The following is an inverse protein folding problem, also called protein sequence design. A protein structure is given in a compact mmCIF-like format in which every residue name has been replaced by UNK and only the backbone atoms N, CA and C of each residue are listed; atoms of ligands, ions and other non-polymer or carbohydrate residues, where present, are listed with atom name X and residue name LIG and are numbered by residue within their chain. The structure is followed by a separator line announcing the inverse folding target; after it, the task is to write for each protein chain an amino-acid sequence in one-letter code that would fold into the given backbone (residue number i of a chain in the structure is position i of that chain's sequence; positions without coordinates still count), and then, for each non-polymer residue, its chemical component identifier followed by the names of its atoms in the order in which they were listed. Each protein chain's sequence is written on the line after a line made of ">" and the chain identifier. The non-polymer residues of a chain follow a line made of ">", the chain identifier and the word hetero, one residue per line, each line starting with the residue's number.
data_IF_081071137861
#
_entry.id   IF_081071137861
#
_cell.length_a   1.000
_cell.length_b   1.000
_cell.length_c   1.000
_cell.angle_alpha   90.00
_cell.angle_beta   90.00
_cell.angle_gamma   90.00
#
_symmetry.space_group_name_H-M   'P 1'
#
loop_
_entity.id
_entity.type
_entity.pdbx_description
1 polymer ?
#
# COMPACT_ATOMS: atom_id res chain seq x y z
N UNK A 1 -16.10 -15.76 13.31
CA UNK A 1 -16.16 -16.87 13.60
C UNK A 1 -14.94 -17.13 12.57
N UNK A 2 -14.31 -18.04 13.18
CA UNK A 2 -13.02 -18.56 12.44
C UNK A 2 -11.78 -19.42 13.76
N UNK A 3 -12.51 -20.77 14.12
CA UNK A 3 -11.64 -21.39 14.98
C UNK A 3 -10.40 -21.44 15.01
N UNK A 4 -9.10 -21.15 15.98
CA UNK A 4 -7.93 -22.21 16.02
C UNK A 4 -7.65 -22.52 17.27
N UNK A 5 -8.08 -23.59 18.31
CA UNK A 5 -7.74 -25.42 17.53
C UNK A 5 -6.52 -24.86 18.53
N UNK A 6 -6.43 -25.81 19.40
CA UNK A 6 -5.17 -26.01 20.28
C UNK A 6 -4.80 -26.98 19.30
N UNK A 7 -3.21 -26.42 19.29
CA UNK A 7 -2.07 -26.78 18.20
C UNK A 7 -0.87 -28.40 19.16
N UNK A 8 -1.70 -28.79 19.81
CA UNK A 8 -1.42 -29.71 20.79
C UNK A 8 -0.59 -31.00 19.58
N UNK A 9 0.51 -30.88 19.29
CA UNK A 9 0.71 -31.92 18.07
C UNK A 9 1.48 -31.04 16.61
N UNK A 10 1.33 -29.92 16.28
CA UNK A 10 1.88 -29.40 15.24
C UNK A 10 3.63 -28.80 15.38
N UNK A 11 3.87 -28.86 14.16
CA UNK A 11 5.36 -28.26 14.40
C UNK A 11 5.23 -26.75 13.92
N UNK A 12 5.63 -25.67 14.55
CA UNK A 12 5.71 -24.52 14.32
C UNK A 12 6.78 -24.54 13.42
N UNK A 13 6.63 -23.43 12.37
CA UNK A 13 7.69 -22.88 11.53
C UNK A 13 7.67 -21.63 11.84
N UNK A 14 9.18 -20.93 11.54
CA UNK A 14 9.34 -19.53 11.50
C UNK A 14 8.23 -18.97 11.46
N UNK A 15 7.78 -18.47 10.25
CA UNK A 15 6.91 -17.65 10.02
C UNK A 15 5.11 -18.13 11.25
N UNK A 16 4.91 -19.52 11.50
CA UNK A 16 4.23 -19.62 12.53
C UNK A 16 4.40 -19.45 13.49
N UNK A 17 5.75 -19.50 14.21
CA UNK A 17 6.13 -18.88 15.45
C UNK A 17 5.89 -17.25 15.80
N UNK A 18 6.46 -16.71 14.66
CA UNK A 18 6.43 -15.17 14.64
C UNK A 18 4.79 -14.68 14.64
N UNK A 19 3.93 -15.29 13.99
CA UNK A 19 2.18 -15.09 13.84
C UNK A 19 2.00 -15.25 15.56
N UNK A 20 2.07 -16.33 16.07
CA UNK A 20 1.53 -16.77 17.30
C UNK A 20 1.88 -16.28 18.63
N UNK A 21 3.60 -15.86 18.65
CA UNK A 21 4.29 -15.96 19.69
C UNK A 21 4.64 -14.05 19.38
N UNK A 22 4.29 -13.66 18.43
CA UNK A 22 4.74 -12.13 18.26
C UNK A 22 6.04 -11.62 18.58
N UNK A 23 5.98 -10.60 19.86
CA UNK A 23 6.73 -10.26 20.38
C UNK A 23 7.64 -11.19 21.71
N UNK A 24 7.19 -12.31 21.38
CA UNK A 24 8.12 -13.32 22.24
C UNK A 24 8.64 -13.83 21.79
N UNK A 25 9.22 -13.73 20.16
CA UNK A 25 10.07 -14.10 19.26
C UNK A 25 10.78 -13.12 19.42
N UNK A 26 11.65 -12.65 20.77
CA UNK A 26 13.05 -11.84 20.78
C UNK A 26 14.50 -12.67 20.86
N UNK A 27 15.22 -11.94 20.30
CA UNK A 27 16.57 -12.70 20.18
C UNK A 27 16.84 -13.89 21.05
N UNK A 28 16.46 -13.83 22.18
CA UNK A 28 16.68 -15.33 23.51
C UNK A 28 15.63 -16.32 22.95
N UNK A 29 14.28 -16.21 22.27
CA UNK A 29 13.62 -16.60 21.58
C UNK A 29 14.09 -17.70 20.15
N UNK A 30 14.57 -16.41 19.57
CA UNK A 30 15.20 -16.72 18.47
C UNK A 30 15.92 -17.53 18.38
N UNK A 31 17.26 -17.25 19.19
CA UNK A 31 18.05 -18.65 19.64
C UNK A 31 18.05 -19.93 19.79
N UNK A 32 16.72 -19.62 20.85
CA UNK A 32 16.13 -20.96 21.68
C UNK A 32 15.31 -21.71 20.37
N UNK A 33 14.47 -21.35 19.55
CA UNK A 33 13.85 -21.70 18.08
C UNK A 33 14.93 -22.39 17.33
N UNK A 34 15.88 -21.44 17.12
CA UNK A 34 17.31 -22.08 16.45
C UNK A 34 17.98 -23.34 16.48
N UNK A 35 18.11 -23.31 17.93
CA UNK A 35 18.36 -24.43 19.06
C UNK A 35 18.00 -25.61 18.62
N UNK A 36 16.65 -25.62 18.61
CA UNK A 36 15.25 -26.51 18.69
C UNK A 36 14.85 -26.95 17.44
N UNK A 37 15.57 -26.18 16.26
CA UNK A 37 14.60 -26.56 14.86
C UNK A 37 15.43 -27.66 14.22
N UNK A 38 14.09 -28.48 13.12
CA UNK A 38 14.61 -29.24 12.31
C UNK A 38 14.09 -28.55 10.94
N UNK A 39 14.50 -29.64 10.19
CA UNK A 39 13.96 -29.21 8.75
C UNK A 39 15.08 -28.72 7.82
N UNK A 40 14.75 -28.48 6.23
CA UNK A 40 15.93 -27.74 5.95
C UNK A 40 15.95 -26.63 6.26
N UNK A 41 17.26 -25.73 5.99
CA UNK A 41 16.83 -24.19 6.02
C UNK A 41 15.89 -23.52 6.04
N UNK A 42 14.97 -23.49 4.66
CA UNK A 42 13.75 -22.85 4.07
C UNK A 42 12.51 -23.52 4.65
N UNK A 43 12.45 -24.34 5.58
CA UNK A 43 11.19 -25.17 6.53
C UNK A 43 11.48 -25.42 7.93
N UNK A 44 12.37 -24.54 8.72
CA UNK A 44 12.82 -24.88 9.56
C UNK A 44 11.65 -25.09 10.82
N UNK A 45 11.29 -25.83 11.51
CA UNK A 45 10.20 -25.96 12.50
C UNK A 45 10.39 -26.71 13.65
N UNK A 46 9.72 -26.24 14.51
CA UNK A 46 10.02 -26.60 15.92
C UNK A 46 8.38 -27.29 16.17
N UNK A 47 8.82 -28.26 17.48
CA UNK A 47 7.28 -29.06 18.13
C UNK A 47 7.08 -28.14 18.87
N UNK A 48 5.60 -28.01 18.53
CA UNK A 48 4.47 -27.02 19.47
C UNK A 48 5.38 -27.03 21.03
N UNK A 49 5.52 -28.02 21.82
CA UNK A 49 5.79 -28.59 23.07
C UNK A 49 7.35 -28.13 23.51
N UNK A 50 8.02 -27.62 22.56
CA UNK A 50 9.39 -27.05 22.58
C UNK A 50 9.50 -25.47 23.40
N UNK A 51 8.34 -24.43 21.93
CA UNK A 51 7.84 -23.47 21.86
C UNK A 51 6.81 -23.61 23.28
N UNK A 52 5.91 -24.34 23.46
CA UNK A 52 5.18 -23.80 24.85
C UNK A 52 5.73 -24.20 26.79
N UNK A 53 6.83 -24.80 26.00
CA UNK A 53 8.19 -24.67 27.46
C UNK A 53 8.35 -23.43 27.64
N UNK A 54 9.06 -23.54 26.30
CA UNK A 54 10.03 -21.99 26.24
C UNK A 54 8.62 -20.77 26.53
N UNK A 55 7.58 -20.85 26.22
CA UNK A 55 6.51 -20.03 26.75
C UNK A 55 6.41 -20.01 27.91
N UNK A 56 5.83 -21.25 28.79
CA UNK A 56 6.04 -21.52 30.53
C UNK A 56 7.06 -21.05 30.95
N UNK A 57 8.68 -20.82 30.52
CA UNK A 57 9.58 -20.09 31.53
C UNK A 57 9.23 -18.61 31.74
N UNK A 58 7.73 -18.07 31.23
CA UNK A 58 7.76 -16.56 31.29
C UNK A 58 6.15 -16.41 32.03
N UNK A 59 5.54 -15.56 31.83
CA UNK A 59 4.00 -15.04 32.73
C UNK A 59 2.90 -15.72 31.68
N UNK A 60 2.25 -16.09 32.73
CA UNK A 60 0.53 -17.54 31.64
C UNK A 60 0.07 -16.72 30.88
N UNK A 61 -0.33 -14.57 30.81
CA UNK A 61 -0.95 -14.56 30.42
C UNK A 61 -0.40 -14.28 28.89
N UNK A 62 0.68 -14.81 28.68
CA UNK A 62 1.60 -14.97 27.22
C UNK A 62 0.58 -16.03 26.70
N UNK A 63 -0.29 -17.12 27.12
CA UNK A 63 -0.57 -17.78 26.45
C UNK A 63 -2.20 -16.95 26.02
N UNK A 64 -2.64 -16.14 26.54
CA UNK A 64 -3.66 -15.52 25.92
C UNK A 64 -3.35 -14.74 24.63
N UNK A 65 -4.00 -14.85 23.54
CA UNK A 65 -3.70 -14.14 22.05
C UNK A 65 -3.81 -12.67 22.20
N UNK A 66 -5.17 -12.34 23.29
CA UNK A 66 -5.81 -11.15 23.55
C UNK A 66 -4.03 -10.43 23.77
N UNK A 67 -3.75 -10.97 24.76
CA UNK A 67 -2.35 -10.53 26.04
C UNK A 67 -0.99 -10.04 24.37
N UNK A 68 -0.83 -11.41 23.74
CA UNK A 68 0.31 -11.35 22.49
C UNK A 68 -0.46 -10.47 21.43
N UNK A 69 -1.41 -10.37 21.32
CA UNK A 69 -1.86 -8.85 20.43
C UNK A 69 -1.53 -8.02 20.79
N UNK A 70 -1.79 -7.29 21.91
CA UNK A 70 -1.70 -6.17 22.89
C UNK A 70 -0.57 -5.96 22.50
N UNK A 71 0.71 -6.95 23.17
CA UNK A 71 2.38 -6.49 23.24
C UNK A 71 2.74 -6.66 21.79
N UNK A 72 2.08 -7.00 20.70
CA UNK A 72 2.14 -6.70 19.37
C UNK A 72 2.41 -5.05 18.75
N UNK A 73 0.61 -5.05 19.24
CA UNK A 73 0.41 -3.48 18.81
C UNK A 73 1.00 -2.47 20.05
N UNK A 74 1.93 -2.66 20.95
CA UNK A 74 2.37 -2.19 21.74
C UNK A 74 3.93 -1.75 21.09
N UNK A 75 4.11 -2.70 20.55
CA UNK A 75 5.81 -3.21 19.67
C UNK A 75 5.76 -1.80 18.53
N UNK A 76 4.31 -2.37 17.92
CA UNK A 76 4.53 -1.78 16.55
C UNK A 76 3.69 -0.14 16.82
N UNK A 77 3.58 0.33 17.91
CA UNK A 77 3.37 1.63 18.16
C UNK A 77 5.00 2.06 18.33
N UNK A 78 5.71 1.44 18.91
CA UNK A 78 7.25 1.96 19.60
C UNK A 78 8.22 2.18 17.96
N UNK A 79 8.39 1.09 17.40
CA UNK A 79 8.45 1.17 15.96
C UNK A 79 8.11 2.35 14.98
N UNK A 80 6.79 2.50 14.95
CA UNK A 80 5.76 3.76 14.41
C UNK A 80 6.35 4.86 14.95
N UNK A 81 7.03 5.63 16.05
CA UNK A 81 7.74 6.30 16.29
C UNK A 81 8.77 6.12 15.89
N UNK A 82 9.70 5.35 15.83
CA UNK A 82 11.19 5.32 15.13
C UNK A 82 10.84 6.08 13.83
N UNK A 83 10.16 5.12 13.59
CA UNK A 83 10.24 5.53 11.66
C UNK A 83 9.44 7.12 11.45
N UNK A 84 8.57 7.34 12.08
CA UNK A 84 8.42 8.78 12.25
C UNK A 84 9.48 9.90 12.53
N UNK A 85 10.23 9.43 13.25
CA UNK A 85 11.56 9.98 13.80
C UNK A 85 12.22 10.24 12.80
N UNK A 86 13.02 9.00 11.98
CA UNK A 86 13.63 8.56 11.36
C UNK A 86 13.47 9.39 9.77
N UNK A 87 12.02 9.39 9.79
CA UNK A 87 11.45 10.31 8.56
C UNK A 87 11.40 11.83 8.91
N UNK A 88 11.17 12.32 9.78
CA UNK A 88 11.32 13.87 9.90
C UNK A 88 12.84 14.37 10.36
N UNK A 89 13.78 13.53 10.88
CA UNK A 89 15.16 13.71 10.17
C UNK A 89 15.47 13.64 8.84
N UNK A 90 15.16 13.22 8.05
CA UNK A 90 15.39 12.80 7.22
C UNK A 90 14.96 13.82 5.76
N UNK A 91 13.81 14.07 5.91
CA UNK A 91 12.44 15.05 5.34
C UNK A 91 12.12 16.21 6.07
N UNK A 92 12.65 17.24 5.62
CA UNK A 92 12.46 18.80 5.88
C UNK A 92 12.07 19.73 5.33
N UNK A 93 12.17 19.19 3.80
CA UNK A 93 11.51 20.40 3.23
C UNK A 93 10.07 20.31 2.43
N UNK A 94 9.98 21.42 1.89
CA UNK A 94 7.77 21.47 1.45
C UNK A 94 7.51 20.13 0.77
N UNK A 95 8.05 19.25 0.94
CA UNK A 95 7.43 17.93 0.33
C UNK A 95 6.43 17.58 1.38
N UNK A 96 6.43 18.10 2.67
CA UNK A 96 5.55 17.30 3.78
C UNK A 96 4.06 19.21 3.59
N UNK A 97 4.28 20.03 3.27
CA UNK A 97 3.18 20.93 2.88
C UNK A 97 2.04 20.93 1.81
N UNK A 98 2.51 19.32 1.09
CA UNK A 98 1.72 19.04 0.14
C UNK A 98 0.60 18.50 0.76
N UNK A 99 -0.41 19.04 0.59
CA UNK A 99 -2.07 19.10 0.55
C UNK A 99 -2.26 17.47 0.82
N UNK A 100 -2.91 16.37 2.12
CA UNK A 100 -3.43 15.79 1.52
C UNK A 100 -5.25 16.08 1.38
N UNK A 101 -5.70 15.07 0.12
CA UNK A 101 -6.76 15.70 -1.17
C UNK A 101 -7.66 14.87 -1.08
N UNK A 102 -8.72 14.70 -1.12
CA UNK A 102 -9.82 13.46 -1.26
C UNK A 102 -9.89 12.06 -0.37
N UNK A 103 -9.57 12.64 0.98
CA UNK A 103 -9.90 11.26 1.71
C UNK A 103 -11.04 10.46 1.73
N UNK A 104 -12.05 10.82 1.53
CA UNK A 104 -13.50 10.78 0.75
C UNK A 104 -13.97 11.20 -0.93
N UNK A 105 -13.79 10.14 -1.83
CA UNK A 105 -13.52 10.44 -2.94
C UNK A 105 -15.17 10.44 -3.30
N UNK A 106 -16.13 11.33 -3.77
CA UNK A 106 -17.63 11.49 -4.42
C UNK A 106 -17.92 10.60 -5.44
N UNK A 107 -19.23 10.31 -5.43
CA UNK A 107 -20.17 9.54 -6.53
C UNK A 107 -19.53 10.13 -7.71
N UNK A 108 -19.17 11.58 -8.12
CA UNK A 108 -18.77 12.26 -9.53
C UNK A 108 -17.27 11.59 -9.70
N UNK A 109 -16.34 11.26 -8.40
CA UNK A 109 -15.19 10.24 -9.25
C UNK A 109 -15.29 9.02 -9.50
N UNK A 110 -16.45 8.45 -9.68
CA UNK A 110 -16.48 7.01 -10.40
C UNK A 110 -16.63 6.74 -11.85
N UNK A 111 -15.65 5.68 -12.14
CA UNK A 111 -15.23 5.60 -13.68
C UNK A 111 -16.34 5.26 -14.44
N UNK A 112 -16.05 5.60 -15.57
CA UNK A 112 -17.36 5.36 -16.19
C UNK A 112 -17.58 5.29 -17.56
N UNK A 113 -17.99 4.22 -18.37
CA UNK A 113 -17.85 3.68 -19.60
C UNK A 113 -18.37 4.39 -20.83
N UNK A 114 -17.96 4.39 -21.97
CA UNK A 114 -18.11 5.28 -23.01
C UNK A 114 -19.27 5.82 -23.22
N UNK A 115 -20.49 5.14 -22.74
CA UNK A 115 -21.68 5.49 -22.29
C UNK A 115 -22.22 6.61 -21.21
N UNK A 116 -20.85 6.94 -20.59
CA UNK A 116 -20.98 7.70 -19.49
C UNK A 116 -21.75 7.51 -18.16
N UNK A 117 -22.14 6.10 -18.02
CA UNK A 117 -22.19 5.13 -16.78
C UNK A 117 -21.57 4.52 -16.02
N UNK A 118 -21.62 4.60 -14.86
CA UNK A 118 -20.88 4.19 -13.90
C UNK A 118 -20.56 2.42 -14.80
N UNK A 119 -18.96 2.32 -14.58
CA UNK A 119 -18.99 0.72 -15.39
C UNK A 119 -19.33 -0.29 -14.51
N UNK A 120 -20.28 -1.16 -15.04
CA UNK A 120 -20.51 -2.49 -14.45
C UNK A 120 -19.86 -3.46 -14.35
N UNK A 121 -18.81 -3.29 -15.40
CA UNK A 121 -17.48 -4.79 -15.42
C UNK A 121 -16.69 -4.19 -15.90
N UNK A 122 -15.44 -4.93 -15.74
CA UNK A 122 -13.99 -4.56 -16.52
C UNK A 122 -13.95 -4.26 -17.41
N UNK A 123 -14.94 -5.00 -18.42
CA UNK A 123 -14.88 -4.52 -19.70
C UNK A 123 -14.53 -3.21 -20.55
N UNK A 124 -16.08 -2.62 -20.24
CA UNK A 124 -15.83 -0.87 -20.41
C UNK A 124 -14.42 -0.11 -19.46
N UNK A 125 -15.05 -0.76 -18.40
CA UNK A 125 -13.43 0.10 -17.98
C UNK A 125 -11.92 -0.29 -18.54
N UNK A 126 -11.98 -1.14 -18.59
CA UNK A 126 -10.91 -1.24 -20.09
C UNK A 126 -10.57 -0.69 -21.06
N UNK A 127 -12.31 -0.83 -21.79
CA UNK A 127 -12.09 0.05 -23.28
C UNK A 127 -11.45 1.39 -22.97
N UNK A 128 -11.94 1.90 -22.21
CA UNK A 128 -11.44 3.82 -21.54
C UNK A 128 -10.56 3.87 -21.51
N UNK A 129 -9.94 2.93 -20.30
CA UNK A 129 -8.21 2.37 -20.09
C UNK A 129 -7.84 2.57 -21.11
N UNK A 130 -7.98 1.78 -22.58
CA UNK A 130 -6.66 1.91 -23.48
C UNK A 130 -6.40 3.71 -23.97
N UNK A 131 -7.69 4.57 -24.04
CA UNK A 131 -7.53 5.39 -24.82
C UNK A 131 -7.00 6.52 -23.62
N UNK A 132 -7.50 6.15 -22.26
CA UNK A 132 -7.28 7.35 -21.61
C UNK A 132 -5.11 6.98 -20.79
N UNK A 133 -4.97 5.96 -21.58
CA UNK A 133 -3.65 5.25 -21.09
C UNK A 133 -2.98 6.34 -22.16
N UNK A 134 -2.88 6.67 -23.47
CA UNK A 134 -2.78 7.67 -24.35
C UNK A 134 -2.50 8.63 -24.35
N UNK A 135 -3.78 9.11 -23.65
CA UNK A 135 -3.62 10.62 -22.92
C UNK A 135 -3.07 11.21 -21.85
N UNK A 136 -2.76 10.07 -20.88
CA UNK A 136 -2.20 9.98 -19.95
C UNK A 136 -0.68 10.02 -20.01
N UNK A 137 -0.09 9.31 -20.77
CA UNK A 137 1.36 9.01 -21.24
C UNK A 137 1.63 10.57 -21.85
N UNK A 138 1.15 10.92 -23.05
CA UNK A 138 1.38 11.89 -22.92
C UNK A 138 1.33 13.48 -22.37
N UNK A 139 0.57 13.64 -21.51
CA UNK A 139 0.26 14.58 -20.37
C UNK A 139 1.95 14.40 -19.37
N UNK A 140 1.63 13.10 -19.10
CA UNK A 140 2.89 13.07 -18.05
C UNK A 140 4.41 12.75 -18.37
N UNK A 141 4.35 13.09 -19.95
CA UNK A 141 5.79 12.94 -20.72
C UNK A 141 6.10 14.29 -20.67
N UNK A 142 5.04 15.55 -21.26
CA UNK A 142 5.24 16.50 -20.92
C UNK A 142 5.71 17.03 -19.77
N UNK A 143 4.58 16.60 -18.81
CA UNK A 143 5.19 17.03 -16.82
C UNK A 143 6.76 16.57 -16.83
N UNK A 144 7.21 15.34 -17.49
CA UNK A 144 8.52 14.99 -16.81
C UNK A 144 9.72 15.67 -17.81
N UNK A 145 9.10 15.82 -19.12
CA UNK A 145 10.04 16.40 -19.81
C UNK A 145 11.42 17.25 -19.36
N UNK A 146 12.99 16.62 -19.50
CA UNK A 146 13.56 17.96 -18.65
C UNK A 146 13.89 17.45 -17.23
N UNK A 147 12.98 16.55 -16.64
CA UNK A 147 12.86 16.20 -15.03
C UNK A 147 12.82 15.00 -14.64
N UNK A 148 12.34 14.79 -13.58
CA UNK A 148 12.33 13.31 -13.07
C UNK A 148 12.19 11.99 -14.44
N UNK A 149 12.59 10.82 -14.29
CA UNK A 149 12.73 9.90 -15.10
C UNK A 149 10.91 9.56 -14.76
N UNK A 150 10.10 9.38 -15.96
CA UNK A 150 8.83 8.74 -15.96
C UNK A 150 8.56 7.33 -15.97
N UNK A 151 8.26 6.26 -15.10
CA UNK A 151 7.74 5.12 -15.30
C UNK A 151 6.23 5.12 -16.29
N UNK A 152 5.97 4.64 -16.98
CA UNK A 152 4.69 4.50 -16.87
C UNK A 152 4.06 2.70 -17.13
N UNK A 153 3.12 2.08 -16.77
CA UNK A 153 2.96 0.47 -16.42
C UNK A 153 1.84 0.46 -17.41
N UNK A 154 2.26 -1.00 -17.95
CA UNK A 154 1.35 -1.25 -18.73
C UNK A 154 -0.38 -1.36 -17.93
N UNK A 155 -1.26 -1.56 -18.49
CA UNK A 155 -2.84 -1.60 -17.97
C UNK A 155 -2.79 -2.51 -16.65
N UNK A 156 -3.48 -2.69 -15.85
CA UNK A 156 -3.51 -3.57 -14.74
C UNK A 156 -4.00 -4.70 -15.06
N UNK A 157 -3.48 -5.94 -14.82
CA UNK A 157 -4.26 -6.95 -14.76
C UNK A 157 -5.38 -7.72 -14.46
N UNK A 158 -6.61 -7.88 -15.54
CA UNK A 158 -7.90 -7.86 -15.32
C UNK A 158 -7.72 -8.69 -14.03
N UNK A 159 -7.79 -9.93 -13.85
CA UNK A 159 -7.82 -10.99 -12.84
C UNK A 159 -7.60 -10.36 -11.49
N UNK A 160 -6.30 -9.50 -11.00
CA UNK A 160 -5.84 -8.69 -10.05
C UNK A 160 -6.45 -7.33 -9.94
N UNK A 161 -7.44 -6.95 -10.91
CA UNK A 161 -8.11 -5.44 -10.84
C UNK A 161 -9.79 -6.13 -10.44
N UNK A 162 -10.03 -7.50 -10.76
CA UNK A 162 -11.54 -7.83 -10.27
C UNK A 162 -11.09 -8.49 -9.31
N UNK A 163 -10.29 -8.82 -8.76
CA UNK A 163 -10.40 -9.07 -7.16
C UNK A 163 -10.21 -7.86 -6.12
N UNK A 164 -9.07 -7.12 -6.34
CA UNK A 164 -9.55 -5.91 -5.71
C UNK A 164 -10.39 -5.26 -6.08
N UNK A 165 -11.50 -5.05 -6.97
CA UNK A 165 -12.63 -3.99 -7.15
C UNK A 165 -13.73 -5.03 -6.31
N UNK A 166 -13.67 -6.37 -5.54
CA UNK A 166 -14.64 -7.12 -5.13
C UNK A 166 -14.37 -6.64 -3.56
N UNK A 167 -13.44 -7.13 -3.25
CA UNK A 167 -12.44 -7.20 -2.04
C UNK A 167 -12.56 -5.14 -1.31
N UNK A 168 -12.07 -4.93 -2.16
CA UNK A 168 -11.99 -3.36 -1.41
C UNK A 168 -13.57 -2.43 -1.77
N UNK A 169 -14.30 -2.30 -3.03
CA UNK A 169 -15.53 -1.82 -3.25
C UNK A 169 -16.49 -2.58 -3.27
N UNK A 170 -17.40 -3.74 -2.85
CA UNK A 170 -18.39 -4.21 -3.03
C UNK A 170 -19.29 -3.63 -2.08
N UNK A 171 -18.60 -2.93 -1.14
CA UNK A 171 -20.27 -2.05 -0.60
C UNK A 171 -20.09 -0.45 -0.89
N UNK A 172 -19.80 -0.21 -1.63
CA UNK A 172 -20.20 0.93 -2.47
C UNK A 172 -20.77 1.38 -3.08
N UNK A 173 -21.18 2.75 -3.21
CA UNK A 173 -22.77 3.27 -3.88
C UNK A 173 -22.99 3.18 -5.39
N UNK A 174 -21.57 2.70 -6.55
CA UNK A 174 -22.01 2.16 -7.32
C UNK A 174 -21.24 0.71 -7.78
N UNK A 175 -21.21 0.07 -9.15
CA UNK A 175 -20.61 -1.48 -8.97
C UNK A 175 -19.21 -1.21 -8.57
N UNK A 176 -18.76 -2.17 -8.23
CA UNK A 176 -17.15 -1.94 -7.48
C UNK A 176 -16.43 -1.89 -8.66
N UNK A 177 -16.66 -1.95 -9.56
CA UNK A 177 -15.38 -2.15 -10.70
C UNK A 177 -15.35 -0.12 -10.88
N UNK A 178 -16.47 0.05 -11.01
CA UNK A 178 -16.41 2.09 -10.95
C UNK A 178 -15.61 2.55 -9.92
N UNK A 179 -14.78 1.86 -9.28
CA UNK A 179 -14.26 2.43 -7.90
C UNK A 179 -12.65 2.11 -7.92
N UNK A 180 -12.07 1.70 -9.26
CA UNK A 180 -10.58 1.27 -9.55
C UNK A 180 -9.91 2.28 -10.52
N UNK A 181 -9.20 2.98 -9.59
CA UNK A 181 -8.54 4.27 -10.25
C UNK A 181 -7.09 3.78 -10.07
N UNK A 182 -6.81 2.62 -10.20
CA UNK A 182 -5.06 2.30 -10.81
C UNK A 182 -5.16 1.10 -11.87
N UNK A 183 -6.16 0.92 -12.80
CA UNK A 183 -6.09 0.44 -14.06
C UNK A 183 -4.94 0.89 -15.21
N UNK A 184 -4.90 2.73 -15.35
CA UNK A 184 -4.14 3.21 -15.97
C UNK A 184 -2.92 4.03 -15.29
N UNK A 185 -1.40 3.53 -14.87
CA UNK A 185 -1.00 3.72 -13.89
C UNK A 185 0.38 4.24 -14.09
N UNK A 186 1.45 5.24 -13.49
CA UNK A 186 2.33 5.58 -13.45
C UNK A 186 3.54 5.71 -12.29
N UNK A 187 5.17 6.15 -12.61
CA UNK A 187 5.33 6.93 -11.71
C UNK A 187 6.36 7.55 -11.65
N UNK A 188 6.41 8.80 -11.14
CA UNK A 188 7.57 9.83 -11.70
C UNK A 188 8.53 9.20 -10.11
N UNK A 189 10.05 9.34 -10.61
CA UNK A 189 11.56 8.77 -9.62
C UNK A 189 12.38 10.59 -9.83
N UNK A 190 11.85 11.29 -8.32
CA UNK A 190 12.47 12.58 -8.23
C UNK A 190 13.91 11.90 -7.51
N UNK A 191 14.84 12.76 -7.43
CA UNK A 191 16.32 12.86 -7.01
C UNK A 191 16.22 13.52 -5.77
N UNK A 192 15.05 14.92 -5.41
CA UNK A 192 15.67 15.49 -4.70
C UNK A 192 13.98 16.22 -4.54
N UNK A 193 14.00 16.37 -3.48
CA UNK A 193 12.50 17.19 -2.84
C UNK A 193 11.58 18.27 -3.94
N UNK A 194 12.79 19.46 -4.16
CA UNK A 194 12.37 20.52 -4.73
C UNK A 194 11.40 19.97 -6.01
N UNK A 195 12.67 18.73 -6.85
CA UNK A 195 12.08 18.11 -7.75
C UNK A 195 10.84 17.56 -8.05
N UNK A 196 10.54 17.40 -7.17
CA UNK A 196 9.25 16.33 -6.64
C UNK A 196 8.21 17.41 -5.92
N UNK A 197 8.43 18.62 -5.38
CA UNK A 197 7.42 19.58 -5.37
C UNK A 197 7.04 20.56 -6.37
N UNK A 198 8.23 20.51 -7.68
CA UNK A 198 8.06 21.36 -8.78
C UNK A 198 6.82 20.38 -9.47
N UNK A 199 7.33 19.20 -9.70
CA UNK A 199 6.21 18.40 -10.22
C UNK A 199 5.01 17.93 -9.85
N UNK A 200 4.41 18.57 -8.86
CA UNK A 200 3.39 18.55 -7.55
C UNK A 200 2.62 19.58 -7.90
N UNK A 201 3.45 20.96 -8.42
CA UNK A 201 2.93 21.81 -8.79
C UNK A 201 2.72 22.22 -9.98
N UNK A 202 3.14 21.78 -11.20
CA UNK A 202 3.70 21.78 -12.67
C UNK A 202 2.01 20.99 -12.46
N UNK A 203 1.98 20.12 -12.26
CA UNK A 203 0.51 18.87 -12.15
C UNK A 203 -0.75 20.02 -11.82
N UNK A 204 -0.78 20.46 -11.10
CA UNK A 204 -1.86 21.41 -10.12
C UNK A 204 -2.08 22.74 -11.20
N UNK A 205 -1.25 22.81 -11.24
CA UNK A 205 -1.14 24.07 -12.38
C UNK A 205 -1.67 23.30 -14.03
N UNK A 206 -1.65 22.31 -14.24
CA UNK A 206 -1.84 21.74 -15.76
C UNK A 206 -3.50 21.13 -16.17
N UNK A 207 -4.25 22.32 -16.79
CA UNK A 207 -5.42 22.56 -17.00
C UNK A 207 -5.84 21.09 -17.66
N UNK A 208 -5.24 20.40 -17.81
CA UNK A 208 -5.13 19.03 -19.03
C UNK A 208 -4.96 17.81 -17.49
N UNK A 209 -4.97 17.99 -16.30
CA UNK A 209 -4.88 17.13 -15.29
C UNK A 209 -5.79 17.65 -14.19
N UNK A 210 -6.64 16.80 -14.25
CA UNK A 210 -7.63 17.39 -12.28
C UNK A 210 -7.19 16.32 -11.35
N UNK A 211 -6.75 16.76 -10.11
CA UNK A 211 -5.84 16.10 -9.19
C UNK A 211 -7.06 15.76 -8.07
N UNK A 212 -7.78 15.05 -8.39
CA UNK A 212 -8.89 13.99 -7.70
C UNK A 212 -8.30 13.37 -5.95
N UNK A 213 -7.54 12.97 -6.23
CA UNK A 213 -6.86 12.57 -4.61
C UNK A 213 -5.24 12.59 -4.29
N UNK A 214 -5.00 13.20 -3.20
CA UNK A 214 -3.51 12.98 -3.11
C UNK A 214 -3.28 12.40 -1.95
N UNK A 215 -2.60 11.64 -1.42
CA UNK A 215 -2.21 10.36 -0.40
C UNK A 215 -0.47 11.13 0.09
N UNK A 216 -0.33 12.32 0.95
CA UNK A 216 1.06 12.31 1.30
C UNK A 216 1.35 11.71 2.24
N UNK A 217 2.58 10.56 1.85
CA UNK A 217 2.89 9.26 2.45
C UNK A 217 4.19 10.03 3.07
N UNK A 218 4.87 11.29 2.60
CA UNK A 218 5.96 11.59 3.71
C UNK A 218 5.30 12.39 4.93
N UNK A 219 4.30 12.70 5.24
CA UNK A 219 3.67 13.29 6.22
C UNK A 219 2.17 12.65 7.00
N UNK A 220 2.11 11.86 7.78
CA UNK A 220 3.05 10.90 8.00
C UNK A 220 3.53 9.54 6.79
N UNK A 221 4.76 8.85 7.24
CA UNK A 221 5.08 7.58 6.31
C UNK A 221 3.80 6.45 6.63
N UNK A 222 3.92 5.25 6.01
CA UNK A 222 2.68 4.09 6.56
C UNK A 222 3.89 3.41 7.30
N UNK A 223 3.11 2.51 7.63
CA UNK A 223 3.89 1.52 9.13
C UNK A 223 4.95 0.97 8.75
N UNK A 224 5.05 0.97 7.45
CA UNK A 224 6.54 0.24 6.93
C UNK A 224 7.45 0.91 6.35
N UNK A 225 7.09 2.29 6.62
CA UNK A 225 8.20 3.60 6.65
C UNK A 225 8.11 3.54 5.02
N UNK A 226 7.30 3.29 4.47
CA UNK A 226 7.10 3.79 3.18
C UNK A 226 6.48 4.60 2.60
N UNK A 227 7.09 5.62 1.89
CA UNK A 227 6.59 7.14 1.58
C UNK A 227 6.78 7.24 0.20
N UNK A 228 5.66 8.15 -0.29
CA UNK A 228 5.37 8.73 -2.12
C UNK A 228 4.49 9.66 -1.71
N UNK A 229 4.27 10.52 -2.77
CA UNK A 229 3.03 10.96 -3.04
C UNK A 229 2.23 10.09 -4.02
N UNK A 230 1.23 9.47 -3.30
CA UNK A 230 0.29 8.71 -4.21
C UNK A 230 -0.76 9.43 -4.50
N UNK A 231 -0.61 9.69 -5.94
CA UNK A 231 -2.06 10.59 -6.39
C UNK A 231 -3.01 10.10 -7.93
N UNK A 232 -4.37 10.52 -7.40
CA UNK A 232 -5.24 9.72 -8.66
C UNK A 232 -5.44 11.18 -9.68
N UNK A 233 -5.26 11.13 -11.08
CA UNK A 233 -5.26 12.18 -11.34
C UNK A 233 -6.26 11.66 -12.95
N UNK A 234 -7.66 13.30 -12.93
CA UNK A 234 -8.57 12.74 -13.63
C UNK A 234 -7.55 12.98 -16.00
N UNK A 235 -7.80 12.41 -16.45
CA UNK A 235 -7.36 12.80 -17.64
C UNK A 235 -8.84 12.38 -18.54
N UNK A 236 -9.24 13.84 -19.58
CA UNK A 236 -10.45 13.72 -20.51
C UNK A 236 -9.90 13.15 -21.61
N UNK A 237 -11.11 12.20 -21.58
CA UNK A 237 -11.12 11.19 -22.92
C UNK A 237 -12.45 10.90 -23.42
N UNK A 238 -12.60 11.81 -24.67
CA UNK A 238 -13.77 11.65 -25.59
C UNK A 238 -14.30 12.42 -24.93
N UNK A 239 -15.78 12.62 -24.47
CA UNK A 239 -16.63 12.94 -23.63
C UNK A 239 -16.72 12.35 -21.90
N UNK A 240 -15.77 11.65 -21.49
CA UNK A 240 -15.63 10.71 -20.32
C UNK A 240 -13.95 11.12 -19.30
N UNK A 241 -13.69 11.76 -17.97
CA UNK A 241 -13.21 11.13 -17.23
C UNK A 241 -12.67 10.42 -17.15
N UNK A 242 -11.46 9.36 -16.87
CA UNK A 242 -10.59 8.58 -16.84
C UNK A 242 -9.61 9.00 -15.40
N UNK A 243 -9.75 8.78 -14.29
CA UNK A 243 -8.27 8.09 -12.88
C UNK A 243 -7.69 7.52 -13.62
N UNK A 244 -6.47 8.26 -13.08
CA UNK A 244 -5.29 7.32 -13.24
C UNK A 244 -4.73 7.41 -12.22
N UNK A 245 -3.62 6.51 -12.25
CA UNK A 245 -2.79 6.79 -10.32
C UNK A 245 -1.16 6.96 -10.94
N UNK A 246 -0.71 8.24 -9.89
CA UNK A 246 0.45 8.77 -10.28
C UNK A 246 1.02 8.18 -8.88
N UNK A 247 2.47 7.66 -8.69
CA UNK A 247 2.98 7.77 -7.77
C UNK A 247 4.32 8.53 -8.53
N UNK A 248 4.76 9.83 -7.24
CA UNK A 248 5.82 10.10 -7.46
C UNK A 248 6.54 10.15 -6.16
N UNK A 249 7.99 9.34 -6.47
CA UNK A 249 9.08 8.98 -5.20
C UNK A 249 9.87 9.90 -5.17
N UNK A 250 10.72 10.21 -4.09
CA UNK A 250 11.55 10.68 -4.01
C UNK A 250 12.96 9.39 -3.68
N UNK A 251 13.94 9.35 -4.34
CA UNK A 251 14.59 7.89 -4.88
C UNK A 251 15.71 8.15 -3.43
N UNK A 252 16.12 7.00 -2.81
CA UNK A 252 17.69 6.95 -2.11
C UNK A 252 18.26 7.47 -2.73
N UNK A 253 19.39 9.27 -2.29
CA UNK A 253 20.91 9.22 -2.94
C UNK A 253 21.76 8.71 -2.58
#
# INVERSE_FOLDING_TARGET
>A
MGAGGSTEGAHLTRGTSKNNLGVLFDREAEEAFHAAATGPEDELAVPWSVADAYVKTRDERWRDPKHVLFQNLKQFKVARVEIEKIADEKIKGTIKEIPQRGQDVGDECQQRGLDGKPTASLDPLYEIAELARVAYAEVMADMCEGGPPLHLAPLKGRARSGEKARNEYADKTAPCYSWLFDITRGAALCQTEDALVSLYKALEADDRVDIVRTKNRFAPPLFNGYQDILMNVAVKVENVKHLCELQIHLMPM
#
